data_IF_143511154151
#
_entry.id   IF_143511154151
#
_cell.length_a   1.000
_cell.length_b   1.000
_cell.length_c   1.000
_cell.angle_alpha   90.00
_cell.angle_beta   90.00
_cell.angle_gamma   90.00
#
_symmetry.space_group_name_H-M   'P 1'
#
loop_
_entity.id
_entity.type
_entity.pdbx_description
1 polymer ?
#
# COMPACT_ATOMS: atom_id res chain seq x y z
N UNK A 1 65.23 4.43 -56.11
CA UNK A 1 65.19 3.98 -54.46
C UNK A 1 64.37 4.65 -53.99
N UNK A 2 63.51 4.01 -54.07
CA UNK A 2 61.59 4.74 -53.50
C UNK A 2 61.27 4.26 -52.19
N UNK A 3 60.92 5.49 -51.32
CA UNK A 3 60.96 5.34 -50.11
C UNK A 3 59.34 5.55 -49.84
N UNK A 4 59.20 4.19 -49.22
CA UNK A 4 57.60 3.72 -48.84
C UNK A 4 57.29 4.85 -47.63
N UNK A 5 56.12 5.50 -47.78
CA UNK A 5 55.51 6.48 -46.94
C UNK A 5 54.62 5.72 -46.00
N UNK A 6 54.39 5.23 -44.57
CA UNK A 6 53.41 4.37 -43.62
C UNK A 6 52.63 5.26 -43.27
N UNK A 7 51.49 5.63 -43.13
CA UNK A 7 50.68 6.58 -42.60
C UNK A 7 50.26 5.72 -40.83
N UNK A 8 51.07 6.35 -39.86
CA UNK A 8 50.66 5.74 -38.61
C UNK A 8 48.92 6.40 -38.08
N UNK A 9 48.55 4.93 -38.03
CA UNK A 9 46.59 5.57 -38.06
C UNK A 9 47.16 5.29 -36.49
N UNK A 10 46.46 6.45 -36.01
CA UNK A 10 45.90 6.91 -34.20
C UNK A 10 44.72 6.46 -33.62
N UNK A 11 44.76 5.40 -33.00
CA UNK A 11 43.62 4.40 -32.31
C UNK A 11 43.16 5.64 -30.92
N UNK A 12 42.44 6.19 -31.47
CA UNK A 12 41.28 6.96 -30.65
C UNK A 12 40.63 5.96 -29.34
N UNK A 13 41.07 5.40 -28.01
CA UNK A 13 40.14 5.17 -26.88
C UNK A 13 39.09 5.90 -26.77
N UNK A 14 37.93 5.39 -26.90
CA UNK A 14 37.17 6.35 -26.22
C UNK A 14 36.55 5.43 -25.23
N UNK A 15 36.78 6.20 -24.11
CA UNK A 15 36.06 5.64 -22.43
C UNK A 15 34.86 6.37 -22.48
N UNK A 16 34.05 5.09 -22.55
CA UNK A 16 32.84 5.03 -22.31
C UNK A 16 32.28 4.95 -20.65
N UNK A 17 32.12 6.63 -20.60
CA UNK A 17 31.57 6.71 -18.55
C UNK A 17 30.28 6.36 -18.53
N UNK A 18 30.49 4.79 -17.83
CA UNK A 18 29.28 4.26 -16.90
C UNK A 18 28.71 5.42 -16.24
N UNK A 19 27.64 6.12 -16.15
CA UNK A 19 26.96 6.87 -15.27
C UNK A 19 26.34 5.95 -14.64
N UNK A 20 26.91 5.51 -13.34
CA UNK A 20 26.24 5.26 -12.50
C UNK A 20 24.71 6.00 -11.36
N UNK A 21 23.51 5.71 -12.02
CA UNK A 21 22.26 6.55 -11.69
C UNK A 21 22.44 6.28 -9.84
N UNK A 22 21.93 7.18 -9.18
CA UNK A 22 22.33 6.72 -7.65
C UNK A 22 20.75 5.92 -7.36
N UNK A 23 21.51 5.30 -6.55
CA UNK A 23 20.35 3.90 -5.95
C UNK A 23 19.77 4.89 -4.99
N UNK A 24 18.18 5.81 -5.14
CA UNK A 24 17.28 5.66 -4.49
C UNK A 24 17.19 5.81 -3.18
N UNK A 25 17.66 6.16 -2.20
CA UNK A 25 17.66 5.89 -0.91
C UNK A 25 15.93 5.98 -0.25
N UNK A 26 15.42 4.94 -0.19
CA UNK A 26 14.07 4.93 0.31
C UNK A 26 14.17 5.71 2.13
N UNK A 27 13.58 6.55 2.31
CA UNK A 27 13.36 7.28 3.42
C UNK A 27 12.04 6.60 4.02
N UNK A 28 12.01 5.96 5.27
CA UNK A 28 10.96 5.54 5.83
C UNK A 28 10.07 6.41 6.55
N UNK A 29 10.24 7.82 6.01
CA UNK A 29 9.44 9.10 6.04
C UNK A 29 7.57 8.57 5.92
N UNK A 30 7.03 8.36 6.36
CA UNK A 30 5.11 8.56 6.32
C UNK A 30 5.15 9.61 4.88
N UNK A 31 4.32 9.24 3.92
CA UNK A 31 4.14 10.09 3.10
C UNK A 31 3.21 11.46 3.12
N UNK A 32 3.55 12.46 2.70
CA UNK A 32 2.81 13.82 2.98
C UNK A 32 1.45 13.71 2.56
N UNK A 33 0.70 14.58 3.14
CA UNK A 33 -0.70 14.46 2.83
C UNK A 33 -0.93 15.70 2.10
N UNK A 34 -1.73 15.72 0.78
CA UNK A 34 -2.04 16.76 -0.49
C UNK A 34 -0.99 16.54 -1.37
N UNK A 35 0.21 15.61 -0.91
CA UNK A 35 1.09 15.39 -2.19
C UNK A 35 0.62 14.04 -3.14
N UNK A 36 1.25 13.92 -4.02
CA UNK A 36 1.14 12.30 -5.15
C UNK A 36 1.89 11.62 -4.11
N UNK A 37 1.11 10.21 -3.85
CA UNK A 37 0.90 9.19 -3.35
C UNK A 37 2.21 8.36 -3.75
N UNK A 38 2.84 7.54 -2.90
CA UNK A 38 3.93 6.67 -3.27
C UNK A 38 3.45 5.91 -4.27
N UNK A 39 4.34 5.80 -5.44
CA UNK A 39 3.89 4.93 -6.71
C UNK A 39 4.30 3.43 -5.77
N UNK A 40 3.72 2.57 -6.12
CA UNK A 40 3.43 1.15 -5.75
C UNK A 40 3.43 0.06 -7.55
N UNK A 41 4.05 -1.15 -7.01
CA UNK A 41 3.72 -1.95 -8.27
C UNK A 41 4.05 -3.66 -7.36
N UNK A 42 2.58 -4.38 -7.60
CA UNK A 42 2.74 -5.55 -6.20
C UNK A 42 1.84 -6.50 -7.09
N UNK A 43 2.29 -8.07 -6.55
CA UNK A 43 1.14 -9.24 -7.72
C UNK A 43 0.25 -9.23 -6.43
N UNK A 44 -0.54 -9.46 -6.76
CA UNK A 44 -2.15 -10.34 -5.69
C UNK A 44 -1.82 -11.19 -5.62
N UNK A 45 -2.93 -12.07 -5.36
CA UNK A 45 -3.11 -13.59 -4.49
C UNK A 45 -3.73 -14.18 -5.68
N UNK A 46 -3.25 -13.39 -6.52
CA UNK A 46 -4.10 -14.64 -8.29
C UNK A 46 -3.57 -14.17 -9.20
N UNK A 47 -2.21 -13.65 -8.79
CA UNK A 47 -1.07 -13.19 -9.64
C UNK A 47 -0.60 -11.95 -10.58
N UNK A 48 -2.06 -11.45 -10.50
CA UNK A 48 -2.21 -10.23 -11.97
C UNK A 48 -1.46 -9.07 -10.69
N UNK A 49 -0.62 -8.41 -11.23
CA UNK A 49 0.33 -7.08 -10.59
C UNK A 49 -0.70 -5.82 -10.71
N UNK A 50 -0.70 -5.06 -10.24
CA UNK A 50 -1.78 -3.65 -9.77
C UNK A 50 -0.09 -2.84 -9.14
N UNK A 51 -0.28 -1.78 -10.24
CA UNK A 51 0.32 -0.83 -10.05
C UNK A 51 -0.73 0.34 -9.73
N UNK A 52 -0.27 1.90 -9.16
CA UNK A 52 -0.56 2.75 -8.67
C UNK A 52 -0.94 3.39 -9.90
N UNK A 53 0.37 3.91 -10.57
CA UNK A 53 -0.17 4.25 -12.03
C UNK A 53 -0.93 4.13 -12.96
N UNK A 54 -1.63 2.56 -13.29
CA UNK A 54 -2.90 1.83 -13.74
C UNK A 54 -4.03 2.33 -13.27
N UNK A 55 -4.27 3.01 -11.93
CA UNK A 55 -5.35 3.41 -11.26
C UNK A 55 -5.74 4.93 -11.27
N UNK A 56 -4.87 5.26 -12.22
CA UNK A 56 -5.38 7.17 -11.73
C UNK A 56 -6.86 6.74 -13.01
N UNK A 57 -7.06 8.14 -12.45
CA UNK A 57 -8.82 8.17 -12.48
C UNK A 57 -9.89 7.54 -11.24
N UNK A 58 -8.97 6.59 -10.49
CA UNK A 58 -10.16 6.26 -9.50
C UNK A 58 -9.08 6.87 -8.18
N UNK A 59 -10.71 6.51 -7.02
CA UNK A 59 -10.06 6.62 -5.72
C UNK A 59 -9.32 5.14 -5.68
N UNK A 60 -8.45 5.21 -4.50
CA UNK A 60 -7.97 4.04 -3.78
C UNK A 60 -8.09 3.70 -2.71
N UNK A 61 -8.11 2.98 -1.79
CA UNK A 61 -8.16 2.48 -0.56
C UNK A 61 -7.06 1.78 -0.83
N UNK A 62 -6.16 1.63 0.40
CA UNK A 62 -5.16 1.19 0.76
C UNK A 62 -5.20 0.52 2.48
N UNK A 63 -5.25 -0.66 2.90
CA UNK A 63 -5.37 -1.13 3.71
C UNK A 63 -4.49 -2.03 4.11
N UNK A 64 -3.72 -1.78 4.92
CA UNK A 64 -2.70 -3.21 5.78
C UNK A 64 -3.32 -3.68 6.28
N UNK A 65 -2.93 -5.06 6.36
CA UNK A 65 -3.52 -6.06 7.08
C UNK A 65 -2.24 -6.95 8.14
N UNK A 66 -3.01 -7.82 8.88
CA UNK A 66 -2.49 -8.79 9.62
C UNK A 66 -4.43 -9.85 10.24
N UNK A 67 -4.30 -10.97 9.85
CA UNK A 67 -5.09 -11.47 9.66
C UNK A 67 -5.24 -12.15 11.05
N UNK A 68 -4.10 -12.07 11.97
CA UNK A 68 -3.84 -12.65 13.42
C UNK A 68 -4.23 -11.39 14.26
N UNK A 69 -4.30 -10.12 13.94
CA UNK A 69 -4.08 -8.85 14.69
C UNK A 69 -5.83 -9.02 15.32
N UNK A 70 -5.79 -8.78 16.47
CA UNK A 70 -7.11 -8.85 17.17
C UNK A 70 -7.78 -7.44 16.59
N UNK A 71 -7.23 -6.64 16.41
CA UNK A 71 -7.79 -4.85 15.68
C UNK A 71 -8.14 -5.41 14.56
N UNK A 72 -7.55 -6.24 13.53
CA UNK A 72 -8.05 -6.14 12.60
C UNK A 72 -9.28 -7.46 12.80
N UNK A 73 -9.36 -8.38 13.44
CA UNK A 73 -10.42 -8.88 13.37
C UNK A 73 -11.47 -8.78 13.92
N UNK A 74 -11.14 -7.62 14.76
CA UNK A 74 -12.59 -6.56 15.44
C UNK A 74 -13.65 -6.30 13.67
N UNK A 75 -12.94 -5.65 12.74
CA UNK A 75 -13.66 -5.24 11.61
C UNK A 75 -14.06 -6.16 10.88
N UNK A 76 -13.29 -7.50 10.66
CA UNK A 76 -13.75 -8.48 9.48
C UNK A 76 -14.68 -9.06 10.92
N UNK A 77 -14.69 -9.52 11.65
CA UNK A 77 -16.14 -10.47 12.80
C UNK A 77 -17.11 -9.69 12.88
N UNK A 78 -17.41 -8.01 12.53
CA UNK A 78 -18.40 -7.65 12.69
C UNK A 78 -19.28 -6.99 11.47
N UNK A 79 -18.56 -7.61 10.38
CA UNK A 79 -18.88 -7.30 9.09
C UNK A 79 -18.69 -5.84 8.64
N UNK A 80 -17.81 -4.83 9.49
CA UNK A 80 -17.16 -3.61 9.26
C UNK A 80 -17.12 -3.10 7.98
N UNK A 81 -15.34 -4.23 8.15
CA UNK A 81 -14.59 -4.36 6.66
C UNK A 81 -15.31 -4.35 5.40
N UNK A 82 -15.49 -5.30 5.51
CA UNK A 82 -16.54 -6.05 4.01
C UNK A 82 -17.36 -5.12 3.37
N UNK A 83 -18.49 -4.52 4.44
CA UNK A 83 -19.31 -3.73 4.09
C UNK A 83 -18.48 -2.31 3.60
N UNK A 84 -17.92 -2.01 4.27
CA UNK A 84 -16.73 -0.80 3.63
C UNK A 84 -16.27 -0.82 1.85
N UNK A 85 -15.96 -2.05 2.11
CA UNK A 85 -15.07 -2.58 1.00
C UNK A 85 -16.15 -2.93 -0.22
N UNK A 86 -17.59 -3.52 0.31
CA UNK A 86 -18.47 -3.46 -1.01
C UNK A 86 -19.36 -2.19 -1.03
N UNK A 87 -19.15 -1.20 -0.61
CA UNK A 87 -19.72 -0.03 -0.33
C UNK A 87 -18.97 1.22 -1.38
N UNK A 88 -17.46 0.43 -1.14
CA UNK A 88 -16.35 1.47 -1.84
C UNK A 88 -16.39 0.71 -3.28
N UNK A 89 -16.55 -0.29 -3.33
CA UNK A 89 -16.49 -0.93 -4.83
C UNK A 89 -18.13 -0.56 -5.30
N UNK A 90 -19.55 -0.52 -4.92
CA UNK A 90 -20.64 0.10 -5.44
C UNK A 90 -20.25 1.74 -6.04
N UNK A 91 -19.23 2.30 -5.47
CA UNK A 91 -19.19 4.14 -5.60
C UNK A 91 -18.18 3.70 -6.96
N UNK A 92 -17.19 2.94 -7.52
CA UNK A 92 -16.31 2.78 -8.21
C UNK A 92 -14.99 2.82 -7.40
N UNK A 93 -14.96 3.21 -6.64
CA UNK A 93 -13.57 2.84 -5.55
C UNK A 93 -12.98 1.61 -5.19
N UNK A 94 -11.81 1.83 -5.65
CA UNK A 94 -10.66 0.26 -5.84
C UNK A 94 -9.90 0.33 -4.66
N UNK A 95 -10.92 -1.07 -3.47
CA UNK A 95 -9.92 -1.02 -2.31
C UNK A 95 -9.26 -2.22 -2.09
N UNK A 96 -7.86 -2.22 -1.77
CA UNK A 96 -6.67 -2.79 -2.07
C UNK A 96 -6.04 -2.88 -0.33
N UNK A 97 -6.13 -4.67 0.07
CA UNK A 97 -5.63 -4.89 1.06
C UNK A 97 -4.59 -5.35 1.03
N UNK A 98 -3.31 -4.93 1.56
CA UNK A 98 -2.15 -5.39 1.52
C UNK A 98 -0.99 -6.21 2.71
N UNK A 99 -1.35 -7.31 2.38
CA UNK A 99 -0.37 -8.24 3.04
C UNK A 99 0.83 -7.94 3.42
N UNK A 100 1.58 -7.54 4.70
CA UNK A 100 3.31 -6.60 4.18
C UNK A 100 3.72 -7.80 5.49
N UNK A 101 3.36 -8.37 5.95
CA UNK A 101 4.28 -9.00 6.85
C UNK A 101 5.49 -10.02 6.22
N UNK A 102 6.31 -10.03 6.97
CA UNK A 102 7.51 -10.96 6.37
C UNK A 102 7.11 -12.73 6.45
N UNK A 103 8.20 -12.93 5.64
CA UNK A 103 7.91 -14.64 5.25
C UNK A 103 8.36 -14.96 6.55
N UNK A 104 7.73 -16.29 7.63
CA UNK A 104 7.65 -16.63 8.82
C UNK A 104 7.30 -15.80 10.11
N UNK A 105 6.46 -14.62 9.69
CA UNK A 105 6.14 -13.99 11.11
C UNK A 105 4.89 -13.77 10.81
N UNK A 106 4.39 -13.52 11.95
CA UNK A 106 2.79 -13.39 12.34
C UNK A 106 1.96 -12.28 11.51
N UNK A 107 0.92 -12.90 10.69
CA UNK A 107 0.54 -12.66 9.40
C UNK A 107 0.71 -12.42 8.11
N UNK A 108 2.06 -13.07 8.14
CA UNK A 108 2.36 -13.32 6.50
C UNK A 108 1.57 -14.77 6.54
N UNK A 109 1.06 -14.63 4.84
CA UNK A 109 0.02 -15.48 4.07
C UNK A 109 0.46 -15.82 2.83
N UNK A 110 0.93 -16.99 2.17
CA UNK A 110 0.68 -17.62 0.58
C UNK A 110 -0.88 -17.18 0.07
N UNK A 111 -0.23 -16.68 -1.55
CA UNK A 111 -1.41 -16.42 -2.33
C UNK A 111 -2.77 -17.28 -1.70
N UNK A 112 -2.13 -18.79 -1.97
CA UNK A 112 -3.91 -19.45 -1.12
C UNK A 112 -4.19 -19.13 -0.17
N UNK A 113 -3.70 -18.98 1.08
CA UNK A 113 -4.36 -18.22 2.00
C UNK A 113 -5.02 -17.06 2.10
N UNK A 114 -4.02 -16.05 1.14
CA UNK A 114 -4.75 -14.19 1.44
C UNK A 114 -6.36 -15.18 0.64
N UNK A 115 -6.53 -16.11 -0.04
CA UNK A 115 -7.44 -15.95 -0.91
C UNK A 115 -8.41 -16.84 -0.60
N UNK A 116 -8.41 -18.38 0.52
CA UNK A 116 -8.82 -18.39 1.86
C UNK A 116 -9.50 -17.80 2.60
N UNK A 117 -8.78 -16.97 3.43
CA UNK A 117 -9.32 -15.56 4.17
C UNK A 117 -10.68 -14.89 3.61
N UNK A 118 -9.80 -14.59 2.25
CA UNK A 118 -11.20 -13.25 1.53
C UNK A 118 -12.45 -14.36 1.56
N UNK A 119 -12.24 -15.36 0.75
CA UNK A 119 -13.58 -16.28 0.81
C UNK A 119 -14.06 -16.56 2.49
N UNK A 120 -13.52 -17.14 3.10
CA UNK A 120 -14.10 -17.45 4.46
C UNK A 120 -14.48 -16.16 5.55
N UNK A 121 -14.12 -15.05 4.94
CA UNK A 121 -13.97 -13.67 5.59
C UNK A 121 -15.23 -13.09 4.69
N UNK A 122 -15.60 -13.62 4.00
CA UNK A 122 -17.09 -12.86 2.82
C UNK A 122 -16.07 -11.29 2.72
N UNK A 123 -15.37 -11.44 2.45
CA UNK A 123 -14.49 -9.97 2.17
C UNK A 123 -14.49 -9.61 0.61
N UNK A 124 -13.99 -8.36 0.54
CA UNK A 124 -15.09 -7.91 -1.09
C UNK A 124 -13.53 -7.04 -1.07
N UNK A 125 -12.40 -6.97 -1.07
CA UNK A 125 -11.53 -6.02 -1.37
C UNK A 125 -11.55 -6.32 -3.47
N UNK A 126 -11.24 -5.20 -4.09
CA UNK A 126 -10.46 -5.27 -5.48
C UNK A 126 -9.11 -6.11 -5.67
N UNK A 127 -8.49 -6.85 -4.89
CA UNK A 127 -7.59 -7.33 -4.44
C UNK A 127 -6.64 -7.05 -3.22
N UNK A 128 -5.79 -8.69 -2.42
CA UNK A 128 -5.20 -8.91 -1.70
C UNK A 128 -3.39 -8.67 -2.42
N UNK A 129 -2.93 -8.06 -1.92
CA UNK A 129 -1.62 -7.85 -2.58
C UNK A 129 -0.65 -8.52 -1.54
N UNK A 130 0.32 -9.46 -2.03
CA UNK A 130 1.44 -9.69 -1.60
C UNK A 130 2.49 -9.21 -1.20
N UNK A 131 2.79 -8.87 -0.34
CA UNK A 131 4.14 -7.97 -0.25
C UNK A 131 4.92 -8.07 1.22
N UNK A 132 5.12 -8.78 0.89
CA UNK A 132 6.11 -9.96 1.93
C UNK A 132 7.22 -9.31 2.40
N UNK A 133 7.82 -8.09 1.17
CA UNK A 133 9.13 -7.59 1.51
C UNK A 133 8.72 -6.39 2.29
N UNK A 134 7.27 -5.68 2.53
CA UNK A 134 7.34 -4.76 2.82
C UNK A 134 7.51 -3.68 2.34
N UNK A 135 7.46 -3.97 0.70
CA UNK A 135 7.83 -2.86 -0.35
C UNK A 135 6.70 -0.97 -0.25
N UNK A 136 5.15 -1.92 -0.56
CA UNK A 136 4.51 -0.72 -0.24
C UNK A 136 4.07 -0.50 0.78
N UNK A 137 4.05 -1.02 1.99
CA UNK A 137 4.23 -0.89 3.75
C UNK A 137 5.10 0.05 4.21
N UNK A 138 6.18 0.41 3.75
CA UNK A 138 7.29 0.72 3.82
C UNK A 138 7.27 2.52 2.96
N UNK A 139 6.78 2.15 1.63
CA UNK A 139 6.40 3.50 0.71
C UNK A 139 5.44 4.43 1.64
N UNK A 140 4.30 3.81 2.02
CA UNK A 140 3.60 4.27 2.81
C UNK A 140 3.25 4.58 4.42
N UNK A 141 4.70 3.93 5.04
CA UNK A 141 5.30 4.12 6.14
C UNK A 141 4.28 3.69 7.50
N UNK A 142 3.52 2.34 7.04
CA UNK A 142 2.82 1.51 7.80
C UNK A 142 3.49 1.31 8.85
N UNK A 143 2.92 1.33 9.93
CA UNK A 143 3.47 1.11 11.33
C UNK A 143 2.82 -0.07 12.04
N UNK A 144 1.46 0.22 11.89
CA UNK A 144 0.49 -1.15 12.75
C UNK A 144 -0.82 -1.66 11.40
N UNK A 145 -1.40 -2.63 11.83
CA UNK A 145 -2.38 -3.36 11.45
C UNK A 145 -3.60 -3.08 12.06
N UNK A 146 -4.63 -2.72 11.27
CA UNK A 146 -5.00 -2.27 10.43
C UNK A 146 -4.12 -0.60 10.22
N UNK A 147 -4.07 -0.28 9.10
CA UNK A 147 -3.25 1.26 8.74
C UNK A 147 -4.30 1.24 7.34
N UNK A 148 -4.39 2.70 7.81
CA UNK A 148 -5.31 2.91 6.00
C UNK A 148 -4.87 3.98 5.59
N UNK A 149 -4.74 4.22 4.19
CA UNK A 149 -4.91 5.26 3.27
C UNK A 149 -5.86 5.51 2.37
N UNK A 150 -6.54 6.80 1.92
CA UNK A 150 -6.80 7.11 0.74
C UNK A 150 -6.52 7.55 -0.31
N UNK A 151 -6.43 7.61 -1.31
CA UNK A 151 -5.66 8.22 -2.75
C UNK A 151 -7.04 8.88 -3.59
N UNK A 152 -6.94 9.90 -4.13
CA UNK A 152 -7.59 10.56 -5.15
C UNK A 152 -7.66 9.82 -6.36
N UNK A 153 -8.84 10.24 -7.11
CA UNK A 153 -8.69 10.03 -8.55
C UNK A 153 -7.02 11.21 -9.52
N UNK A 154 -6.65 12.03 -8.62
CA UNK A 154 -5.35 12.37 -9.24
C UNK A 154 -3.92 12.02 -8.88
N UNK A 155 -4.43 10.57 -7.90
CA UNK A 155 -3.08 10.31 -7.47
C UNK A 155 -2.49 11.08 -6.16
N UNK A 156 -3.34 12.03 -5.16
CA UNK A 156 -2.68 12.01 -4.38
C UNK A 156 -3.52 11.68 -3.17
N UNK A 157 -2.49 11.75 -1.88
CA UNK A 157 -2.73 11.19 -0.94
C UNK A 157 -3.41 12.25 0.07
N UNK A 158 -4.95 11.95 0.24
CA UNK A 158 -5.60 12.61 0.87
C UNK A 158 -6.37 11.94 2.44
N UNK A 159 -6.05 11.04 2.24
CA UNK A 159 -6.00 10.13 3.97
C UNK A 159 -4.79 9.18 4.13
N UNK A 160 -4.71 9.59 5.68
CA UNK A 160 -3.93 8.39 6.10
C UNK A 160 -4.17 8.08 7.54
N UNK A 161 -4.13 7.11 8.60
CA UNK A 161 -4.65 7.14 9.62
C UNK A 161 -5.24 5.30 9.92
N UNK A 162 -5.98 5.82 10.86
CA UNK A 162 -7.04 4.77 11.59
C UNK A 162 -8.06 4.31 10.66
N UNK A 163 -8.69 3.34 11.08
CA UNK A 163 -10.08 3.08 10.53
C UNK A 163 -11.01 3.38 11.08
N UNK A 164 -11.16 3.54 12.44
CA UNK A 164 -11.75 4.23 13.47
C UNK A 164 -11.52 5.34 14.38
N UNK A 165 -12.12 5.69 15.40
CA UNK A 165 -12.36 6.76 16.52
C UNK A 165 -11.67 6.14 17.84
N UNK A 166 -12.20 4.65 17.51
CA UNK A 166 -11.80 3.99 19.15
C UNK A 166 -10.92 2.99 19.28
N UNK A 167 -10.04 3.06 19.68
CA UNK A 167 -8.80 2.27 19.52
C UNK A 167 -8.79 0.55 20.80
N UNK A 168 -9.47 0.19 20.35
CA UNK A 168 -10.00 -1.18 21.04
C UNK A 168 -10.59 -2.65 20.04
N UNK A 169 -10.46 -3.67 20.73
CA UNK A 169 -10.43 -4.65 19.69
C UNK A 169 -11.84 -5.55 20.25
N UNK A 170 -12.47 -4.74 20.49
CA UNK A 170 -13.94 -4.99 21.07
C UNK A 170 -15.26 -4.83 19.31
N UNK A 171 -15.50 -5.77 19.37
CA UNK A 171 -16.79 -5.24 18.44
C UNK A 171 -17.78 -4.34 18.50
N UNK A 172 -18.31 -4.09 19.53
CA UNK A 172 -19.32 -3.66 20.61
C UNK A 172 -18.98 -2.17 20.28
N UNK A 173 -17.92 -1.53 20.00
CA UNK A 173 -17.22 -0.31 19.46
C UNK A 173 -17.25 0.10 18.58
N UNK A 174 -17.47 -0.70 17.47
CA UNK A 174 -17.91 0.04 16.19
C UNK A 174 -19.04 0.57 15.61
N UNK A 175 -20.31 0.62 16.30
CA UNK A 175 -21.24 1.56 16.09
C UNK A 175 -21.14 2.50 17.03
N UNK A 176 -20.11 2.53 18.10
CA UNK A 176 -19.83 4.04 18.69
C UNK A 176 -18.75 4.70 18.06
N UNK A 177 -18.20 4.29 17.03
CA UNK A 177 -16.74 4.90 16.74
C UNK A 177 -17.25 5.80 15.27
N UNK A 178 -16.60 7.00 15.47
CA UNK A 178 -16.88 7.31 13.07
C UNK A 178 -15.73 6.23 12.90
N UNK A 179 -16.53 6.32 11.63
CA UNK A 179 -15.71 5.33 10.39
C UNK A 179 -14.99 6.21 9.92
N UNK A 180 -13.75 6.78 9.84
CA UNK A 180 -12.52 7.88 9.74
C UNK A 180 -12.81 7.19 8.05
N UNK A 181 -12.75 5.91 7.21
CA UNK A 181 -12.12 5.90 6.09
C UNK A 181 -13.38 6.24 5.29
N UNK A 182 -14.90 5.69 6.04
CA UNK A 182 -16.40 6.05 5.04
C UNK A 182 -16.52 7.78 5.41
N UNK A 183 -15.93 8.63 6.14
CA UNK A 183 -16.22 9.84 6.09
C UNK A 183 -15.14 10.55 5.25
N UNK A 184 -13.73 10.19 5.13
CA UNK A 184 -13.02 10.37 3.93
C UNK A 184 -13.20 9.96 2.40
N UNK A 185 -14.09 9.04 2.80
CA UNK A 185 -14.56 8.29 0.90
C UNK A 185 -15.54 9.14 0.55
N UNK A 186 -16.50 9.28 1.13
CA UNK A 186 -17.71 10.60 1.18
C UNK A 186 -17.19 11.80 0.93
N UNK A 187 -16.30 12.57 1.56
CA UNK A 187 -16.38 13.34 1.19
C UNK A 187 -14.72 13.88 -0.14
N UNK A 188 -14.27 12.95 -0.18
CA UNK A 188 -13.29 12.61 -1.37
C UNK A 188 -14.08 12.67 -3.02
N UNK A 189 -15.16 11.43 -2.73
CA UNK A 189 -16.52 11.35 -3.57
C UNK A 189 -17.29 12.58 -3.88
N UNK A 190 -17.63 13.44 -2.80
CA UNK A 190 -17.99 14.77 -3.11
C UNK A 190 -17.58 15.78 -3.71
N UNK A 191 -15.96 15.76 -4.03
CA UNK A 191 -14.95 16.60 -4.43
C UNK A 191 -14.90 17.66 -3.42
N UNK A 192 -15.32 17.32 -2.02
CA UNK A 192 -15.08 18.06 -0.70
C UNK A 192 -13.12 17.80 -0.26
N UNK A 193 -12.55 18.86 0.69
CA UNK A 193 -11.57 17.90 1.19
C UNK A 193 -11.91 17.21 2.39
N UNK A 194 -10.73 16.29 2.66
CA UNK A 194 -11.03 15.32 3.64
C UNK A 194 -10.79 16.56 4.97
N UNK A 195 -11.51 16.63 5.99
CA UNK A 195 -11.78 17.33 6.90
C UNK A 195 -10.87 16.88 8.47
N UNK A 196 -10.72 15.75 8.44
CA UNK A 196 -9.89 15.09 9.48
C UNK A 196 -8.68 14.14 8.57
N UNK A 197 -8.21 14.31 7.97
CA UNK A 197 -7.04 13.99 6.63
C UNK A 197 -5.99 12.95 7.45
N UNK A 198 -5.71 13.56 8.34
CA UNK A 198 -4.67 12.45 9.59
C UNK A 198 -5.27 12.24 10.48
N UNK A 199 -5.40 10.74 10.91
CA UNK A 199 -5.58 10.34 12.43
C UNK A 199 -4.64 9.54 12.88
N UNK A 200 -4.94 8.41 14.12
CA UNK A 200 -3.86 7.84 14.55
C UNK A 200 -4.28 6.53 14.59
N UNK A 201 -3.13 6.49 13.30
CA UNK A 201 -3.12 4.45 13.37
C UNK A 201 -3.56 3.58 14.66
N UNK A 202 -4.40 2.41 15.17
CA UNK A 202 -3.94 1.56 15.75
C UNK A 202 -3.76 0.29 15.66
N UNK A 203 -2.92 -0.41 16.52
CA UNK A 203 -3.05 -2.29 16.06
C UNK A 203 -1.99 -2.77 15.98
N UNK A 204 -1.48 -4.25 15.98
CA UNK A 204 -0.57 -4.75 16.00
C UNK A 204 0.15 -3.98 15.19
N UNK A 205 1.70 -3.66 15.56
CA UNK A 205 3.04 -3.60 15.06
C UNK A 205 3.06 -4.90 13.64
N UNK A 206 3.55 -3.69 12.49
CA UNK A 206 3.84 -4.52 11.26
C UNK A 206 4.93 -5.34 11.59
N UNK A 207 4.67 -6.04 10.95
CA UNK A 207 6.26 -7.58 11.03
C UNK A 207 7.02 -7.38 9.62
N UNK A 208 7.82 -6.05 9.04
CA UNK A 208 8.91 -5.77 8.56
C UNK A 208 9.70 -6.77 8.87
N UNK A 209 10.41 -7.21 7.43
CA UNK A 209 11.94 -8.07 7.32
C UNK A 209 12.73 -7.56 8.05
N UNK A 210 13.26 -8.13 8.56
CA UNK A 210 14.36 -8.11 9.52
C UNK A 210 15.93 -7.76 8.85
N UNK A 211 16.05 -6.78 8.81
CA UNK A 211 17.36 -6.46 8.29
C UNK A 211 18.25 -7.05 8.80
N UNK A 212 19.12 -8.30 7.76
CA UNK A 212 20.19 -8.71 7.73
C UNK A 212 21.75 -7.30 7.93
N UNK A 213 21.97 -7.62 9.77
CA UNK A 213 23.41 -6.74 9.39
C UNK A 213 24.23 -7.66 9.22
#
# INVERSE_FOLDING_TARGET
MSKLNVPRRTLLLGSAAIAMAPAAAFATSSPDLGKPAPQFSAVDSNGKTWSLADLKGKVVVLETTNHDCPYVRKHYTANNMQDQQREAAAKGVVWLTVASSATGEQGYVTAQQANDLTKNRNAAPAAVLLDPQSKVARAYGATVTPHMYVIDANGILVYKGGIDSIPSSSTADIPKATQYVRVALDQVLAGKPVAEASTRAYGCTLKYPRTST
#
